data_IF_143912747152
#
_entry.id   IF_143912747152
#
_cell.length_a   1.000
_cell.length_b   1.000
_cell.length_c   1.000
_cell.angle_alpha   90.00
_cell.angle_beta   90.00
_cell.angle_gamma   90.00
#
_symmetry.space_group_name_H-M   'P 1'
#
loop_
_entity.id
_entity.type
_entity.pdbx_description
1 polymer ?
#
# COMPACT_ATOMS: atom_id res chain seq x y z
N UNK A 1 13.15 4.63 -8.34
CA UNK A 1 12.44 3.58 -7.24
C UNK A 1 12.69 2.02 -7.77
N UNK A 2 13.31 1.17 -7.02
CA UNK A 2 14.51 0.09 -7.16
C UNK A 2 12.98 -1.07 -7.56
N UNK A 3 13.29 -2.02 -7.97
CA UNK A 3 12.65 -3.56 -7.90
C UNK A 3 13.10 -5.01 -7.58
N UNK A 4 12.78 -5.09 -7.01
CA UNK A 4 13.40 -6.25 -6.81
C UNK A 4 13.52 -7.84 -7.04
N UNK A 5 14.06 -8.46 -7.06
CA UNK A 5 14.22 -9.98 -7.88
C UNK A 5 12.90 -10.61 -6.99
N UNK A 6 12.28 -10.29 -5.99
CA UNK A 6 11.15 -10.87 -5.14
C UNK A 6 9.79 -10.06 -5.43
N UNK A 7 8.52 -10.83 -6.17
CA UNK A 7 7.51 -9.83 -5.61
C UNK A 7 7.14 -9.38 -4.45
N UNK A 8 7.27 -7.91 -3.92
CA UNK A 8 6.80 -7.61 -3.06
C UNK A 8 5.51 -7.22 -2.44
N UNK A 9 4.72 -7.91 -1.45
CA UNK A 9 3.40 -7.84 -1.30
C UNK A 9 3.22 -6.97 0.01
N UNK A 10 2.02 -5.66 0.22
CA UNK A 10 2.11 -4.93 1.30
C UNK A 10 0.54 -5.69 1.05
N UNK A 11 0.27 -6.08 2.67
CA UNK A 11 -1.39 -6.50 2.89
C UNK A 11 -1.63 -5.32 3.74
N UNK A 12 -2.68 -4.66 3.42
CA UNK A 12 -3.52 -3.31 4.27
C UNK A 12 -4.96 -3.81 4.52
N UNK A 13 -5.05 -2.85 5.65
CA UNK A 13 -6.60 -3.18 6.66
C UNK A 13 -6.10 -3.63 7.93
N UNK A 14 -7.46 -3.88 8.66
CA UNK A 14 -7.25 -4.14 10.01
C UNK A 14 -6.80 -4.78 10.71
N UNK A 15 -7.02 -6.31 9.83
CA UNK A 15 -6.38 -7.72 10.17
C UNK A 15 -5.14 -7.72 9.31
N UNK A 16 -4.77 -6.91 8.78
CA UNK A 16 -3.16 -7.26 7.92
C UNK A 16 -2.36 -7.99 8.97
N UNK A 17 -1.80 -7.60 10.18
CA UNK A 17 -0.79 -8.36 10.65
C UNK A 17 -1.00 -9.85 11.31
N UNK A 18 -2.60 -9.63 11.68
CA UNK A 18 -2.86 -11.52 11.85
C UNK A 18 -3.10 -12.33 10.30
N UNK A 19 -3.28 -11.86 9.37
CA UNK A 19 -3.06 -12.61 8.29
C UNK A 19 -1.74 -12.80 7.67
N UNK A 20 -0.72 -11.59 7.52
CA UNK A 20 0.44 -12.01 7.34
C UNK A 20 1.05 -13.32 8.40
N UNK A 21 0.80 -12.79 9.30
CA UNK A 21 0.61 -13.62 10.49
C UNK A 21 0.73 -15.16 10.25
N UNK A 22 -0.39 -15.60 9.37
CA UNK A 22 -1.11 -16.77 9.12
C UNK A 22 -0.83 -17.53 7.95
N UNK A 23 0.57 -16.83 6.90
CA UNK A 23 1.21 -16.97 6.17
C UNK A 23 2.69 -17.40 6.45
N UNK A 24 2.58 -17.78 7.67
CA UNK A 24 4.27 -18.27 8.15
C UNK A 24 3.74 -20.29 7.80
N UNK A 25 4.85 -20.29 7.39
CA UNK A 25 5.15 -21.56 6.49
C UNK A 25 5.03 -22.18 5.24
N UNK A 26 4.61 -21.20 4.51
CA UNK A 26 4.27 -21.75 3.13
C UNK A 26 5.38 -21.35 2.38
N UNK A 27 5.86 -22.72 1.44
CA UNK A 27 7.46 -22.81 0.80
C UNK A 27 7.97 -21.95 0.14
N UNK A 28 6.79 -20.97 -0.45
CA UNK A 28 7.53 -19.68 -1.27
C UNK A 28 7.47 -18.44 -1.14
N UNK A 29 6.42 -18.13 0.52
CA UNK A 29 6.25 -16.55 0.58
C UNK A 29 7.26 -16.66 2.02
N UNK A 30 7.80 -15.21 1.81
CA UNK A 30 7.86 -14.75 3.18
C UNK A 30 7.60 -13.81 3.95
N UNK A 31 7.09 -13.99 5.17
CA UNK A 31 5.72 -13.39 5.58
C UNK A 31 6.51 -12.55 6.86
N UNK A 32 6.05 -11.07 6.71
CA UNK A 32 6.90 -10.20 8.00
C UNK A 32 6.32 -9.18 8.76
N UNK A 33 5.60 -9.70 9.70
CA UNK A 33 4.75 -8.90 10.31
C UNK A 33 5.48 -7.47 10.79
N UNK A 34 5.15 -6.53 10.63
CA UNK A 34 5.60 -5.08 11.24
C UNK A 34 5.85 -5.23 12.97
N UNK A 35 4.77 -5.47 13.07
CA UNK A 35 4.70 -5.28 14.86
C UNK A 35 5.00 -3.65 15.46
N UNK A 36 5.81 -3.11 16.35
CA UNK A 36 6.49 -2.40 16.89
C UNK A 36 7.08 -0.84 15.89
N UNK A 37 7.92 -2.07 14.73
CA UNK A 37 8.43 -1.37 13.64
C UNK A 37 8.67 -0.34 12.58
N UNK A 38 9.30 0.72 12.74
CA UNK A 38 9.27 1.46 11.56
C UNK A 38 9.23 0.81 10.61
N UNK A 39 8.44 1.13 9.15
CA UNK A 39 8.23 1.09 8.01
C UNK A 39 10.32 1.08 6.93
N UNK A 40 10.36 1.44 7.92
CA UNK A 40 11.56 1.45 7.17
C UNK A 40 13.12 0.24 7.65
N UNK A 41 12.29 -0.22 9.12
CA UNK A 41 13.11 -1.78 9.43
C UNK A 41 12.12 -2.95 8.49
N UNK A 42 11.37 -2.83 8.37
CA UNK A 42 10.63 -3.50 7.59
C UNK A 42 11.31 -3.93 6.41
N UNK A 43 11.60 -2.62 5.75
CA UNK A 43 11.79 -2.10 4.39
C UNK A 43 13.29 -3.23 4.32
N UNK A 44 14.00 -2.80 5.41
CA UNK A 44 15.46 -3.74 5.39
C UNK A 44 15.38 -5.01 5.60
N UNK A 45 14.60 -5.75 6.01
CA UNK A 45 13.97 -6.94 6.36
C UNK A 45 13.41 -7.65 4.74
N UNK A 46 12.48 -6.60 4.21
CA UNK A 46 12.34 -7.12 2.81
C UNK A 46 13.53 -7.04 1.69
N UNK A 47 14.34 -6.02 1.49
CA UNK A 47 15.44 -6.20 0.77
C UNK A 47 16.21 -7.22 0.82
N UNK A 48 16.35 -7.71 2.15
CA UNK A 48 17.54 -9.25 2.46
C UNK A 48 16.61 -10.15 2.00
N UNK A 49 15.12 -10.26 1.93
CA UNK A 49 14.50 -11.64 1.94
C UNK A 49 14.65 -12.26 0.45
N UNK A 50 14.84 -13.68 0.53
CA UNK A 50 14.69 -14.40 -0.75
C UNK A 50 13.41 -15.03 -0.83
N UNK A 51 12.60 -14.80 -1.48
CA UNK A 51 11.96 -15.71 -1.77
C UNK A 51 10.81 -15.30 -2.86
N UNK A 52 10.09 -16.28 -3.87
CA UNK A 52 9.28 -15.77 -4.53
C UNK A 52 8.04 -14.73 -4.56
N UNK A 53 7.76 -14.77 -3.47
CA UNK A 53 6.83 -13.40 -2.30
C UNK A 53 7.54 -13.10 -1.10
N UNK A 54 7.58 -11.43 -0.83
CA UNK A 54 7.82 -11.27 0.37
C UNK A 54 6.17 -10.18 0.60
N UNK A 55 5.80 -10.98 1.26
CA UNK A 55 4.41 -10.45 2.06
C UNK A 55 4.38 -9.89 3.72
N UNK A 56 4.15 -8.62 3.90
CA UNK A 56 4.29 -7.33 5.03
C UNK A 56 3.30 -6.81 5.09
N UNK A 57 2.76 -6.82 6.07
CA UNK A 57 1.69 -5.51 6.67
C UNK A 57 2.18 -4.23 7.25
N UNK A 58 3.58 -3.47 6.77
CA UNK A 58 4.00 -2.11 6.88
C UNK A 58 3.81 -1.63 5.51
N UNK A 59 2.61 -0.62 5.28
CA UNK A 59 2.04 0.36 4.09
C UNK A 59 2.89 1.29 3.60
N UNK A 60 3.91 1.62 3.13
CA UNK A 60 4.87 2.69 2.70
C UNK A 60 4.27 4.41 2.70
N UNK A 61 3.09 3.85 2.60
CA UNK A 61 1.88 4.91 2.19
C UNK A 61 1.35 5.34 3.44
N UNK A 62 0.77 4.22 4.43
CA UNK A 62 -0.28 4.32 5.12
C UNK A 62 -0.40 5.66 5.90
N UNK A 63 0.65 6.59 6.42
CA UNK A 63 0.54 7.76 7.05
C UNK A 63 0.13 8.45 6.20
N UNK A 64 0.52 8.84 4.86
CA UNK A 64 0.34 9.17 3.90
C UNK A 64 -1.23 9.15 3.41
N UNK A 65 -1.88 8.09 3.36
CA UNK A 65 -3.02 7.90 3.12
C UNK A 65 -4.01 8.38 4.15
N UNK A 66 -3.54 7.90 5.53
CA UNK A 66 -3.70 8.23 7.38
C UNK A 66 -4.05 10.15 6.68
N UNK A 67 -3.21 10.93 6.27
CA UNK A 67 -3.29 12.63 6.35
C UNK A 67 -4.12 12.86 5.06
N UNK A 68 -4.13 12.44 4.26
CA UNK A 68 -4.96 12.41 2.81
C UNK A 68 -6.98 12.00 3.75
N UNK A 69 -7.00 11.17 4.56
CA UNK A 69 -8.21 11.11 4.34
C UNK A 69 -8.23 12.10 5.88
N UNK A 70 -7.35 12.41 6.65
CA UNK A 70 -8.30 13.20 7.87
C UNK A 70 -8.41 14.71 7.21
N UNK A 71 -7.56 15.12 5.85
CA UNK A 71 -7.83 16.45 5.05
C UNK A 71 -9.59 16.21 4.81
N UNK A 72 -9.88 15.44 3.58
CA UNK A 72 -11.31 15.40 3.41
C UNK A 72 -12.11 14.88 4.15
N UNK A 73 -11.64 14.25 5.82
CA UNK A 73 -13.12 14.17 6.66
C UNK A 73 -13.12 15.33 7.64
N UNK A 74 -11.99 16.21 6.98
CA UNK A 74 -12.03 17.84 7.97
C UNK A 74 -11.41 17.53 9.50
N UNK A 75 -10.86 15.97 9.87
CA UNK A 75 -10.16 15.50 11.31
C UNK A 75 -9.22 15.78 11.72
N UNK A 76 -8.21 16.67 10.53
CA UNK A 76 -6.95 16.84 10.94
C UNK A 76 -6.02 18.24 10.25
N UNK A 77 -5.35 18.61 11.30
CA UNK A 77 -5.28 20.23 10.64
C UNK A 77 -4.53 20.94 9.35
N UNK A 78 -5.06 21.60 9.05
CA UNK A 78 -4.45 22.41 7.79
C UNK A 78 -3.35 22.39 7.56
N UNK A 79 -2.38 21.54 6.42
CA UNK A 79 -1.05 21.25 5.81
C UNK A 79 -0.21 20.31 6.10
N UNK A 80 -0.88 19.41 7.12
CA UNK A 80 -1.12 17.88 8.01
C UNK A 80 -0.42 17.20 6.34
N UNK A 81 -1.51 17.03 5.20
CA UNK A 81 -1.07 16.48 4.12
C UNK A 81 0.18 16.98 3.38
N UNK A 82 0.33 17.81 3.05
CA UNK A 82 1.38 18.55 2.51
C UNK A 82 2.78 18.19 3.28
N UNK A 83 2.94 18.07 4.78
CA UNK A 83 3.97 17.51 5.19
C UNK A 83 4.01 16.33 4.62
N UNK A 84 3.40 14.96 5.18
CA UNK A 84 2.47 13.67 4.89
C UNK A 84 3.29 13.47 3.33
N UNK A 85 2.74 14.34 2.15
CA UNK A 85 3.43 14.01 1.01
C UNK A 85 5.65 14.58 0.87
N UNK A 86 5.03 15.29 1.79
CA UNK A 86 6.93 15.74 1.24
C UNK A 86 7.74 14.65 1.78
N UNK A 87 7.33 14.35 3.04
CA UNK A 87 7.97 13.36 3.59
C UNK A 87 7.83 11.50 3.28
N UNK A 88 6.64 11.65 2.62
CA UNK A 88 6.62 9.83 1.66
C UNK A 88 7.34 10.42 0.51
N UNK A 89 7.21 10.89 -0.23
CA UNK A 89 8.83 11.73 -1.05
C UNK A 89 9.70 11.17 -1.07
N UNK A 90 10.11 12.25 -0.04
CA UNK A 90 11.71 11.76 1.06
C UNK A 90 12.18 10.44 1.00
N UNK A 91 11.37 9.57 1.94
CA UNK A 91 11.75 8.27 2.31
C UNK A 91 11.61 7.40 0.89
N UNK A 92 11.14 7.75 0.09
CA UNK A 92 11.12 7.11 -1.12
C UNK A 92 12.19 7.12 -2.37
N UNK A 93 12.45 8.86 -2.53
CA UNK A 93 14.10 9.05 -3.25
C UNK A 93 15.35 8.60 -2.15
N UNK A 94 14.98 8.59 -1.01
CA UNK A 94 16.53 8.27 -0.19
C UNK A 94 16.23 6.65 -0.21
N UNK A 95 15.56 5.89 -1.15
CA UNK A 95 15.28 4.01 -0.69
C UNK A 95 14.91 3.74 1.00
N UNK A 96 14.25 4.43 1.59
CA UNK A 96 14.26 4.45 2.87
C UNK A 96 12.62 3.37 3.19
N UNK A 97 11.97 3.92 2.03
CA UNK A 97 11.06 2.78 1.81
C UNK A 97 10.59 2.35 0.26
N UNK A 98 9.82 1.08 0.22
CA UNK A 98 9.59 0.67 -0.89
C UNK A 98 8.88 1.00 -1.49
N UNK A 99 8.13 1.26 -2.45
CA UNK A 99 6.58 0.95 -2.96
C UNK A 99 6.82 -0.57 -3.29
N UNK A 100 5.52 -1.11 -2.97
CA UNK A 100 5.41 -3.10 -3.26
C UNK A 100 4.98 -3.59 -4.75
N UNK A 101 5.03 -4.33 -5.08
CA UNK A 101 4.57 -4.66 -6.22
C UNK A 101 3.01 -4.99 -6.41
N UNK A 102 2.38 -5.18 -5.38
CA UNK A 102 1.27 -5.37 -4.79
C UNK A 102 0.49 -4.86 -3.77
N UNK A 103 -0.81 -4.15 -3.70
CA UNK A 103 -1.14 -4.14 -2.24
C UNK A 103 -2.70 -5.35 -2.29
N UNK A 104 -2.64 -5.83 -1.01
CA UNK A 104 -3.79 -6.93 -0.91
C UNK A 104 -4.80 -5.72 0.27
N UNK A 105 -5.80 -5.16 -0.11
CA UNK A 105 -6.66 -4.41 0.75
C UNK A 105 -7.65 -5.92 1.29
N UNK A 106 -7.41 -5.71 2.37
CA UNK A 106 -8.21 -6.82 3.44
C UNK A 106 -10.02 -5.89 3.52
N UNK A 107 -10.78 -6.72 3.07
CA UNK A 107 -12.24 -6.53 3.60
C UNK A 107 -12.73 -5.06 3.46
N UNK A 108 -12.58 -4.53 2.15
CA UNK A 108 -12.69 -2.86 1.76
C UNK A 108 -13.80 -2.38 1.69
N UNK A 109 -15.21 -3.23 2.06
CA UNK A 109 -16.32 -3.18 2.18
C UNK A 109 -16.62 -3.08 3.67
N UNK A 110 -15.89 -3.27 4.31
CA UNK A 110 -15.62 -2.74 5.80
C UNK A 110 -15.07 -1.12 5.98
N UNK A 111 -14.43 -0.91 5.82
CA UNK A 111 -13.71 0.05 5.58
C UNK A 111 -14.51 1.59 5.71
N UNK A 112 -14.03 2.61 6.46
CA UNK A 112 -14.91 4.09 6.44
C UNK A 112 -14.79 4.48 4.87
N UNK A 113 -15.59 5.18 4.05
CA UNK A 113 -15.60 5.30 2.82
C UNK A 113 -14.39 6.96 1.93
N UNK A 114 -13.92 7.13 3.09
CA UNK A 114 -12.93 7.99 2.70
C UNK A 114 -11.43 7.01 2.26
N UNK A 115 -11.12 5.87 4.03
CA UNK A 115 -10.43 5.71 3.80
C UNK A 115 -10.63 4.82 2.92
N UNK A 116 -11.31 3.99 2.13
CA UNK A 116 -11.76 3.00 1.15
C UNK A 116 -11.41 3.62 -0.30
N UNK A 117 -11.37 5.02 -0.39
CA UNK A 117 -10.93 5.53 -1.49
C UNK A 117 -9.49 5.73 -1.96
N UNK A 118 -8.95 5.71 -0.52
CA UNK A 118 -7.34 5.86 -0.56
C UNK A 118 -6.67 4.73 -1.41
N UNK A 119 -7.32 3.35 -0.71
CA UNK A 119 -6.32 2.32 -1.88
C UNK A 119 -7.36 2.21 -2.96
N UNK A 120 -9.04 2.22 -2.80
CA UNK A 120 -9.29 1.55 -4.17
C UNK A 120 -9.80 3.12 -5.33
N UNK A 121 -9.14 4.30 -4.44
CA UNK A 121 -9.53 5.19 -5.75
C UNK A 121 -8.24 5.80 -6.00
N UNK A 122 -6.84 6.21 -5.12
CA UNK A 122 -6.05 6.75 -5.54
C UNK A 122 -5.17 6.15 -6.30
N UNK A 123 -4.40 4.95 -5.39
CA UNK A 123 -3.75 3.82 -5.53
C UNK A 123 -3.90 3.00 -7.00
N UNK A 124 -5.76 2.25 -7.18
CA UNK A 124 -5.81 1.51 -7.94
C UNK A 124 -6.29 2.51 -9.16
N UNK A 125 -6.62 3.90 -8.60
CA UNK A 125 -6.15 4.58 -10.29
C UNK A 125 -5.24 5.17 -10.81
N UNK A 126 -4.03 4.83 -10.26
CA UNK A 126 -2.44 5.23 -10.86
C UNK A 126 -2.29 3.52 -11.29
N UNK A 127 -2.74 2.30 -10.68
CA UNK A 127 -2.23 1.19 -11.37
C UNK A 127 -3.13 0.21 -10.83
N UNK A 128 -4.26 0.06 -11.51
CA UNK A 128 -5.46 -0.87 -11.15
C UNK A 128 -5.07 -2.47 -10.85
N UNK A 129 -4.62 -3.24 -11.78
CA UNK A 129 -3.93 -4.23 -11.89
C UNK A 129 -2.69 -4.58 -9.79
N UNK A 130 -2.36 -3.48 -9.51
CA UNK A 130 -0.88 -3.50 -8.40
C UNK A 130 -2.41 -3.59 -7.32
N UNK A 131 -3.46 -3.26 -7.15
CA UNK A 131 -4.54 -3.39 -5.84
C UNK A 131 -5.45 -4.36 -6.23
N UNK A 132 -5.84 -4.80 -5.23
CA UNK A 132 -6.22 -6.10 -5.13
C UNK A 132 -7.26 -6.21 -3.69
N UNK A 133 -8.25 -5.99 -3.93
CA UNK A 133 -9.48 -6.30 -3.04
C UNK A 133 -9.28 -7.81 -2.53
N UNK A 134 -9.21 -8.06 -1.41
CA UNK A 134 -9.13 -9.53 -0.73
C UNK A 134 -9.54 -9.68 0.28
N UNK A 135 -10.29 -10.50 0.75
CA UNK A 135 -11.34 -11.22 1.94
C UNK A 135 -9.45 -11.02 2.88
N UNK A 136 -10.38 -10.65 4.30
CA UNK A 136 -9.41 -11.27 5.59
C UNK A 136 -9.12 -12.01 6.06
N UNK A 137 -9.00 -12.89 5.09
CA UNK A 137 -8.21 -14.51 6.09
C UNK A 137 -6.55 -15.03 4.72
N UNK A 138 -6.23 -15.82 5.77
CA UNK A 138 -4.65 -16.08 5.19
C UNK A 138 -4.98 -16.69 4.14
N UNK A 139 -5.90 -17.48 3.85
CA UNK A 139 -6.04 -18.37 2.99
C UNK A 139 -6.55 -17.99 1.70
N UNK A 140 -7.53 -16.84 1.67
CA UNK A 140 -7.69 -15.52 0.70
C UNK A 140 -6.81 -15.05 0.17
N UNK A 141 -5.78 -14.71 0.48
CA UNK A 141 -4.55 -13.58 0.65
C UNK A 141 -3.93 -14.69 -0.25
N UNK A 142 -3.45 -16.00 0.06
CA UNK A 142 -2.90 -17.03 -0.43
C UNK A 142 -3.44 -17.40 -1.80
N UNK A 143 -4.37 -17.79 -1.42
CA UNK A 143 -5.44 -17.59 -3.08
C UNK A 143 -5.04 -16.45 -4.32
N UNK A 144 -4.94 -14.71 -3.68
CA UNK A 144 -4.67 -14.06 -4.03
C UNK A 144 -3.25 -13.83 -4.83
N UNK A 145 -2.31 -14.55 -4.25
CA UNK A 145 -1.09 -14.30 -4.55
C UNK A 145 -0.61 -15.24 -5.58
N UNK A 146 -1.05 -16.53 -5.68
CA UNK A 146 -1.31 -17.27 -7.00
C UNK A 146 -2.36 -16.78 -8.34
N UNK A 147 -2.78 -15.31 -7.88
CA UNK A 147 -3.31 -15.28 -8.97
C UNK A 147 -3.18 -13.51 -9.64
N UNK A 148 -2.50 -12.98 -8.93
CA UNK A 148 -1.46 -12.06 -9.20
C UNK A 148 -1.15 -12.12 -11.13
N UNK A 149 -2.18 -10.42 -11.37
CA UNK A 149 -1.88 -10.65 -13.12
C UNK A 149 -0.72 -9.44 -13.42
N UNK A 150 0.20 -9.93 -14.49
CA UNK A 150 0.98 -9.12 -15.14
C UNK A 150 0.25 -7.61 -15.22
N UNK A 151 0.88 -6.50 -15.21
CA UNK A 151 0.23 -5.70 -15.70
C UNK A 151 1.57 -3.96 -15.60
N UNK A 152 0.96 -2.97 -16.46
CA UNK A 152 2.01 -1.76 -15.67
C UNK A 152 2.60 -2.04 -14.43
N UNK A 153 3.91 -1.65 -14.15
CA UNK A 153 4.26 -0.90 -13.01
C UNK A 153 3.57 0.52 -12.37
N UNK A 154 3.98 0.61 -11.22
CA UNK A 154 3.00 2.55 -10.78
C UNK A 154 4.15 3.59 -11.81
N UNK A 155 3.12 4.39 -11.95
CA UNK A 155 3.20 5.42 -12.77
C UNK A 155 4.78 5.88 -12.71
N UNK A 156 5.38 6.38 -13.66
CA UNK A 156 7.01 7.13 -13.75
C UNK A 156 6.65 8.65 -12.89
N UNK A 157 5.52 9.37 -13.15
CA UNK A 157 4.84 10.48 -12.41
C UNK A 157 4.62 10.32 -11.48
N UNK A 158 4.59 9.13 -10.06
CA UNK A 158 4.24 9.14 -8.81
C UNK A 158 4.33 10.20 -8.31
N UNK A 159 5.57 11.08 -8.41
CA UNK A 159 5.26 12.48 -7.77
C UNK A 159 4.67 13.38 -8.12
N UNK A 160 4.02 13.54 -9.06
CA UNK A 160 3.62 14.77 -9.31
C UNK A 160 2.23 14.05 -8.92
N UNK A 161 1.84 13.01 -8.94
CA UNK A 161 0.48 12.43 -8.45
C UNK A 161 0.21 12.38 -6.80
N UNK A 162 1.09 12.04 -6.26
CA UNK A 162 1.26 12.48 -4.98
C UNK A 162 0.89 13.86 -4.57
N UNK A 163 1.44 14.96 -4.79
CA UNK A 163 1.68 16.54 -5.54
C UNK A 163 0.35 16.62 -5.34
N UNK A 164 -0.46 16.40 -6.48
CA UNK A 164 -1.92 16.16 -6.55
C UNK A 164 -2.95 15.82 -5.80
N UNK A 165 -2.33 15.18 -4.58
CA UNK A 165 -4.03 14.97 -3.74
C UNK A 165 -4.68 15.49 -3.13
N UNK A 166 -4.36 16.78 -2.87
CA UNK A 166 -5.19 17.85 -1.95
C UNK A 166 -6.25 17.97 -3.29
N UNK A 167 -6.42 18.05 -4.39
CA UNK A 167 -7.22 18.07 -5.57
C UNK A 167 -7.83 16.68 -5.84
N UNK A 168 -7.37 15.76 -5.48
CA UNK A 168 -7.89 14.32 -5.77
C UNK A 168 -9.10 14.14 -4.46
N UNK A 169 -10.30 14.16 -5.04
CA UNK A 169 -11.21 14.59 -4.30
C UNK A 169 -11.85 12.66 -4.30
N UNK A 170 -12.10 12.20 -2.98
CA UNK A 170 -12.36 10.62 -2.55
C UNK A 170 -13.16 10.44 -3.79
N UNK A 171 -14.64 10.70 -3.49
CA UNK A 171 -15.50 10.42 -4.56
C UNK A 171 -15.15 9.63 -6.43
N UNK A 172 -14.54 11.18 -6.62
CA UNK A 172 -13.45 11.24 -7.74
C UNK A 172 -12.01 10.44 -7.96
N UNK A 173 -11.54 10.17 -7.11
CA UNK A 173 -10.47 9.06 -7.13
C UNK A 173 -10.23 8.16 -7.91
N UNK A 174 -8.96 8.22 -9.03
CA UNK A 174 -9.14 7.35 -9.97
C UNK A 174 -10.41 7.34 -11.69
N UNK A 175 -10.83 8.09 -11.50
CA UNK A 175 -12.41 8.60 -12.55
C UNK A 175 -11.19 9.75 -13.62
N UNK A 176 -11.79 8.97 -14.83
CA UNK A 176 -11.10 10.36 -15.63
C UNK A 176 -11.65 11.77 -15.35
N UNK A 177 -10.61 12.55 -15.14
CA UNK A 177 -10.96 13.75 -15.15
C UNK A 177 -11.58 14.18 -16.50
N UNK A 178 -13.16 14.46 -16.61
CA UNK A 178 -13.72 15.37 -17.56
C UNK A 178 -13.36 16.58 -18.27
#
# INVERSE_FOLDING_TARGET
MRRLGSTVVVVVGERAAEVVGGLDGLHNVRAIRRGERAVAEVTDLVVRAAATYVVHDADPLGGLGEAWTGFFDESAPAGGLEVAIESALADLRDERVLLPDYYLVLDPDDMPATRRHWWLGVLAGAAPSRVVPTPGTAAAVTGALGRLSAGPWWPADLEGRLRALPRTVPDRAGLPTA
#
